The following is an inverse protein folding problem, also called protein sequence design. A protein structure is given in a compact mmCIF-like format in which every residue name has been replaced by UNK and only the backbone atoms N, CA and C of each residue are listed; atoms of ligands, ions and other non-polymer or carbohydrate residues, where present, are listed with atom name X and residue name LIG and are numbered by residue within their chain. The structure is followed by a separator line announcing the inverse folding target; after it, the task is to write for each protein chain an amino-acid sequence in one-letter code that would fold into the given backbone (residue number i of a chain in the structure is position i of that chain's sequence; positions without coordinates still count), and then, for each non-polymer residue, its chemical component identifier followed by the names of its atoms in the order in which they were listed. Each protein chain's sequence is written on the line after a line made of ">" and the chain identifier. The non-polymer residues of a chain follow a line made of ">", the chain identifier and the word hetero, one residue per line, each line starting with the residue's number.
data_IF_414059874261
#
_entry.id   IF_414059874261
#
_cell.length_a   1.000
_cell.length_b   1.000
_cell.length_c   1.000
_cell.angle_alpha   90.00
_cell.angle_beta   90.00
_cell.angle_gamma   90.00
#
_symmetry.space_group_name_H-M   'P 1'
#
loop_
_entity.id
_entity.type
_entity.pdbx_description
1 polymer ?
#
# COMPACT_ATOMS: atom_id res chain seq x y z
N UNK A 1 -12.14 -10.28 -26.84
CA UNK A 1 -11.30 -10.42 -25.99
C UNK A 1 -12.96 -9.53 -24.88
N UNK A 2 -13.96 -10.18 -24.15
CA UNK A 2 -14.52 -9.79 -23.41
C UNK A 2 -13.66 -8.78 -22.46
N UNK A 3 -14.06 -7.31 -22.12
CA UNK A 3 -13.24 -6.57 -20.80
C UNK A 3 -13.74 -6.88 -19.58
N UNK A 4 -11.91 -7.80 -18.62
CA UNK A 4 -12.53 -8.03 -17.57
C UNK A 4 -13.03 -7.00 -16.75
N UNK A 5 -14.74 -7.62 -16.03
CA UNK A 5 -15.13 -6.52 -15.30
C UNK A 5 -14.35 -6.11 -13.85
N UNK A 6 -14.26 -4.75 -14.00
CA UNK A 6 -13.29 -4.10 -12.77
C UNK A 6 -14.07 -4.90 -11.63
N UNK A 7 -13.93 -5.42 -10.30
CA UNK A 7 -14.44 -6.23 -9.42
C UNK A 7 -14.77 -4.66 -8.59
N UNK A 8 -16.34 -4.08 -7.61
CA UNK A 8 -16.25 -3.33 -6.69
C UNK A 8 -15.14 -2.67 -5.91
N UNK A 9 -14.41 -3.63 -5.22
CA UNK A 9 -13.38 -3.25 -4.66
C UNK A 9 -12.12 -2.49 -4.98
N UNK A 10 -11.66 -2.86 -6.64
CA UNK A 10 -10.84 -1.64 -7.00
C UNK A 10 -10.81 -0.77 -7.37
N UNK A 11 -12.51 -0.60 -7.74
CA UNK A 11 -12.81 0.80 -7.98
C UNK A 11 -12.52 1.98 -6.81
N UNK A 12 -12.51 3.43 -6.88
CA UNK A 12 -12.39 4.37 -6.45
C UNK A 12 -13.48 4.30 -5.09
N UNK A 13 -13.00 4.05 -3.97
CA UNK A 13 -14.33 4.11 -2.60
C UNK A 13 -14.93 5.43 -1.99
N UNK A 14 -13.61 6.34 -2.68
CA UNK A 14 -14.34 7.92 -2.00
C UNK A 14 -15.47 8.36 -2.21
N UNK A 15 -16.51 7.82 -1.91
CA UNK A 15 -18.01 8.51 -2.05
C UNK A 15 -18.24 9.25 -1.16
N UNK A 16 -19.59 9.95 -1.13
CA UNK A 16 -20.24 10.53 -0.33
C UNK A 16 -19.36 11.58 0.80
N UNK A 17 -19.41 10.96 1.80
CA UNK A 17 -18.76 11.94 3.30
C UNK A 17 -17.02 11.46 2.92
N UNK A 18 -16.89 10.10 2.62
CA UNK A 18 -15.75 9.85 2.34
C UNK A 18 -14.44 10.91 1.18
N UNK A 19 -15.74 11.60 0.69
CA UNK A 19 -14.68 12.28 -0.45
C UNK A 19 -13.58 13.93 0.39
N UNK A 20 -14.38 14.04 1.84
CA UNK A 20 -13.92 15.01 2.63
C UNK A 20 -13.54 14.42 3.33
N UNK A 21 -13.64 13.33 3.76
CA UNK A 21 -13.14 13.03 5.23
C UNK A 21 -12.58 11.38 4.93
N UNK A 22 -11.75 10.53 4.21
CA UNK A 22 -11.55 9.61 3.76
C UNK A 22 -10.44 9.30 2.76
N UNK A 23 -9.46 8.20 2.84
CA UNK A 23 -8.62 7.98 1.71
C UNK A 23 -8.66 6.39 1.30
N UNK A 24 -7.78 6.59 -0.08
CA UNK A 24 -7.73 4.54 -0.44
C UNK A 24 -6.72 4.86 -1.29
N UNK A 25 -6.40 3.52 -0.92
CA UNK A 25 -4.92 3.32 -1.47
C UNK A 25 -4.84 2.16 -2.12
N UNK A 26 -4.55 1.72 -2.83
CA UNK A 26 -3.81 0.83 -3.67
C UNK A 26 -2.23 0.48 -3.83
N UNK A 27 -2.05 -0.32 -2.98
CA UNK A 27 -0.46 -1.08 -3.24
C UNK A 27 0.01 -2.76 -4.20
N UNK A 28 0.59 -2.39 -4.71
CA UNK A 28 1.31 -3.59 -5.62
C UNK A 28 2.82 -3.70 -5.07
N UNK A 29 3.26 -4.96 -4.95
CA UNK A 29 4.35 -5.65 -4.46
C UNK A 29 4.88 -6.34 -5.76
N UNK A 30 6.25 -6.39 -5.54
CA UNK A 30 6.81 -7.61 -6.58
C UNK A 30 8.46 -7.52 -6.85
N UNK A 31 9.07 -8.50 -6.92
CA UNK A 31 10.51 -8.48 -6.87
C UNK A 31 10.77 -8.67 -8.26
N UNK A 32 12.29 -8.10 -8.48
CA UNK A 32 12.48 -8.10 -9.91
C UNK A 32 13.92 -7.75 -9.79
N UNK A 33 14.94 -8.42 -11.05
CA UNK A 33 16.07 -8.85 -11.12
C UNK A 33 16.63 -7.52 -11.36
N UNK A 34 17.96 -7.38 -11.02
CA UNK A 34 18.62 -6.02 -11.85
C UNK A 34 19.26 -6.83 -13.42
N UNK A 35 19.63 -6.54 -14.69
CA UNK A 35 19.33 -6.48 -15.89
C UNK A 35 21.36 -6.73 -15.94
N UNK A 36 21.62 -5.99 -14.82
CA UNK A 36 23.18 -5.51 -14.90
C UNK A 36 24.05 -6.06 -13.62
N UNK A 37 23.67 -6.32 -13.15
CA UNK A 37 24.54 -7.19 -11.44
C UNK A 37 23.92 -8.25 -11.29
N UNK A 38 22.42 -8.70 -11.56
CA UNK A 38 21.65 -9.85 -11.21
C UNK A 38 21.28 -9.67 -9.68
N UNK A 39 21.10 -8.74 -9.35
CA UNK A 39 20.83 -8.35 -7.90
C UNK A 39 18.89 -8.52 -7.59
N UNK A 40 18.75 -8.93 -6.58
CA UNK A 40 17.35 -9.01 -6.71
C UNK A 40 16.75 -7.84 -5.62
N UNK A 41 15.54 -7.30 -5.97
CA UNK A 41 14.94 -6.26 -5.14
C UNK A 41 12.99 -6.73 -4.93
N UNK A 42 12.94 -6.05 -3.92
CA UNK A 42 11.60 -6.04 -4.00
C UNK A 42 10.80 -4.68 -4.18
N UNK A 43 10.21 -4.60 -5.08
CA UNK A 43 9.67 -2.61 -5.28
C UNK A 43 8.40 -2.74 -4.95
N UNK A 44 7.89 -1.67 -4.70
CA UNK A 44 6.53 -1.10 -4.18
C UNK A 44 6.02 0.13 -5.22
N UNK A 45 4.56 0.08 -5.48
CA UNK A 45 4.59 0.98 -6.16
C UNK A 45 2.91 1.00 -5.19
N UNK A 46 2.50 2.32 -4.71
CA UNK A 46 0.98 2.71 -4.35
C UNK A 46 0.41 4.21 -5.24
N UNK A 47 -0.97 3.60 -4.95
CA UNK A 47 -1.47 4.70 -5.73
C UNK A 47 -2.34 5.67 -3.84
N UNK A 48 -2.71 6.42 -3.72
CA UNK A 48 -3.14 7.14 -2.69
C UNK A 48 -3.78 8.25 -2.74
N UNK A 49 -5.00 8.51 -2.56
CA UNK A 49 -5.80 9.23 -2.69
C UNK A 49 -6.26 9.90 -1.20
N UNK A 50 -6.33 11.22 -0.71
CA UNK A 50 -6.82 11.42 0.71
C UNK A 50 -7.55 12.98 0.39
N UNK A 51 -8.85 12.49 0.88
CA UNK A 51 -9.81 13.92 1.18
C UNK A 51 -10.02 14.52 -0.62
N UNK A 52 -10.51 14.14 -1.41
CA UNK A 52 -10.60 14.62 -3.08
C UNK A 52 -11.21 15.61 -3.02
N UNK A 53 -12.42 15.62 -2.44
CA UNK A 53 -13.08 17.01 -2.33
C UNK A 53 -13.14 18.35 -1.44
N UNK A 54 -11.87 18.90 -0.92
CA UNK A 54 -11.35 19.54 0.18
C UNK A 54 -11.02 20.53 -0.79
N UNK A 55 -9.54 20.53 -1.39
CA UNK A 55 -9.03 21.17 -2.13
C UNK A 55 -8.64 20.35 -3.50
N UNK A 56 -9.33 20.52 -4.63
CA UNK A 56 -9.34 19.87 -5.90
C UNK A 56 -8.22 20.16 -6.78
N UNK A 57 -7.85 21.68 -6.68
CA UNK A 57 -6.65 22.55 -7.32
C UNK A 57 -5.48 22.69 -6.44
N UNK A 58 -5.28 22.43 -5.24
CA UNK A 58 -4.51 22.14 -4.34
C UNK A 58 -3.68 21.05 -3.70
N UNK A 59 -2.53 20.74 -3.46
CA UNK A 59 -1.79 19.44 -2.66
C UNK A 59 -1.70 20.63 -1.43
N UNK A 60 -2.70 20.04 -0.46
CA UNK A 60 -2.90 19.87 0.88
C UNK A 60 -1.60 19.13 2.06
N UNK A 61 -1.07 18.92 2.16
CA UNK A 61 0.40 17.39 2.70
C UNK A 61 -0.62 17.38 4.52
N UNK A 62 -0.17 19.02 4.72
CA UNK A 62 -0.63 19.18 6.30
C UNK A 62 -1.66 20.03 6.50
N UNK A 63 -2.29 20.28 7.79
CA UNK A 63 -3.51 21.20 8.06
C UNK A 63 -2.96 22.43 8.04
N UNK A 64 -3.58 23.07 6.85
CA UNK A 64 -3.61 24.62 6.39
C UNK A 64 -4.32 25.29 7.32
N UNK A 65 -4.06 26.81 7.71
CA UNK A 65 -4.46 27.91 8.55
C UNK A 65 -5.54 28.36 6.99
N UNK A 66 -6.87 28.29 7.32
CA UNK A 66 -7.72 29.04 6.39
C UNK A 66 -7.96 30.84 6.63
N UNK A 67 -7.43 31.17 7.28
CA UNK A 67 -7.73 32.26 7.51
C UNK A 67 -6.06 33.71 6.96
N UNK A 68 -5.08 33.13 6.76
CA UNK A 68 -4.43 34.01 5.97
C UNK A 68 -4.63 33.96 4.19
N UNK A 69 -5.22 34.78 3.95
CA UNK A 69 -5.13 34.56 3.00
C UNK A 69 -3.82 35.50 1.94
N UNK A 70 -3.48 36.10 2.74
CA UNK A 70 -2.01 36.57 2.48
C UNK A 70 -1.67 35.59 1.87
N UNK A 71 -0.84 35.30 0.63
CA UNK A 71 -0.03 34.46 -0.21
C UNK A 71 1.23 33.97 0.36
N UNK A 72 2.29 34.10 1.48
CA UNK A 72 3.43 34.15 1.67
C UNK A 72 3.40 33.21 3.54
N UNK A 73 2.48 33.29 4.13
CA UNK A 73 2.85 32.71 5.15
C UNK A 73 1.70 31.08 5.41
N UNK A 74 2.34 30.21 4.78
CA UNK A 74 1.50 29.21 5.33
C UNK A 74 1.87 28.18 6.54
N UNK A 75 1.40 28.51 7.32
CA UNK A 75 1.94 27.42 8.44
C UNK A 75 1.40 25.96 8.51
N UNK A 76 2.29 25.44 8.00
CA UNK A 76 1.99 24.26 7.93
C UNK A 76 2.35 23.50 9.90
N UNK A 77 0.67 22.25 10.12
CA UNK A 77 1.05 22.16 11.50
C UNK A 77 1.13 20.58 11.34
N UNK A 78 1.62 19.85 11.37
CA UNK A 78 1.81 18.38 11.74
C UNK A 78 0.94 18.00 12.48
N UNK A 79 -0.15 17.06 12.05
CA UNK A 79 -1.07 16.03 13.37
C UNK A 79 -0.36 15.51 14.28
N UNK A 80 -0.97 16.21 15.53
CA UNK A 80 -0.86 15.95 17.11
C UNK A 80 0.21 16.66 17.45
N UNK A 81 0.85 17.60 17.21
CA UNK A 81 1.43 18.61 17.40
C UNK A 81 1.44 20.17 18.49
N UNK A 82 1.82 20.14 19.70
CA UNK A 82 1.28 21.21 20.20
C UNK A 82 0.49 22.72 19.86
N UNK A 83 1.46 22.77 18.83
CA UNK A 83 0.21 24.28 17.82
C UNK A 83 -0.71 23.51 17.59
N UNK A 84 -1.14 22.39 16.76
CA UNK A 84 -2.15 21.97 16.64
C UNK A 84 -3.11 21.95 17.51
N UNK A 85 -2.69 21.31 19.21
CA UNK A 85 -3.75 22.10 19.95
C UNK A 85 -4.63 22.87 20.53
N UNK A 86 -3.44 23.86 20.20
CA UNK A 86 -3.75 25.75 20.80
C UNK A 86 -4.62 26.21 19.13
N UNK A 87 -5.10 25.69 17.91
CA UNK A 87 -6.42 26.07 17.20
C UNK A 87 -7.82 25.33 17.28
N UNK A 88 -9.16 26.33 16.74
CA UNK A 88 -10.23 25.74 16.92
C UNK A 88 -10.29 24.86 15.60
N UNK A 89 -10.85 23.52 15.50
CA UNK A 89 -11.35 23.51 14.19
C UNK A 89 -11.90 23.92 13.56
N UNK A 90 -12.16 25.47 13.22
CA UNK A 90 -13.05 25.54 12.22
C UNK A 90 -11.84 26.40 11.60
N UNK A 91 -10.33 26.94 12.13
CA UNK A 91 -9.69 27.28 11.04
C UNK A 91 -8.25 26.15 10.23
N UNK A 92 -8.80 25.32 10.76
CA UNK A 92 -7.80 24.20 9.72
C UNK A 92 -8.33 23.77 8.52
N UNK A 93 -7.69 23.43 7.29
CA UNK A 93 -7.78 22.80 6.21
C UNK A 93 -7.29 21.43 6.09
N UNK A 94 -8.22 20.20 6.62
CA UNK A 94 -7.68 18.92 6.47
C UNK A 94 -6.40 18.71 5.10
N UNK A 95 -5.63 17.76 5.51
CA UNK A 95 -4.70 17.02 4.19
C UNK A 95 -5.76 16.36 3.03
N UNK A 96 -5.38 17.20 1.79
CA UNK A 96 -5.75 17.18 0.57
C UNK A 96 -5.04 16.75 -0.22
N UNK A 97 -4.95 15.47 -0.82
CA UNK A 97 -3.48 15.42 -1.94
C UNK A 97 -3.91 13.95 -2.64
N UNK A 98 -3.62 13.64 -4.04
CA UNK A 98 -3.22 12.40 -4.71
C UNK A 98 -1.84 12.16 -4.51
N UNK A 99 -1.40 11.47 -4.44
CA UNK A 99 0.26 10.63 -4.20
C UNK A 99 0.44 9.45 -4.95
N UNK A 100 1.84 9.38 -5.25
CA UNK A 100 2.07 7.82 -6.12
C UNK A 100 3.48 8.27 -4.88
N UNK A 101 3.53 6.76 -4.37
CA UNK A 101 4.30 6.12 -3.65
C UNK A 101 5.19 5.12 -4.34
N UNK A 102 6.06 4.99 -4.36
CA UNK A 102 7.14 3.92 -4.75
C UNK A 102 8.39 3.90 -4.26
N UNK A 103 9.07 2.35 -4.23
CA UNK A 103 10.60 2.79 -4.03
C UNK A 103 10.47 1.21 -4.04
N UNK A 104 11.88 0.64 -3.19
CA UNK A 104 12.19 -0.68 -2.62
C UNK A 104 11.99 -0.78 -1.02
N UNK A 105 11.57 -2.19 -0.86
CA UNK A 105 11.75 -2.97 0.52
C UNK A 105 12.72 -3.47 0.97
N UNK A 106 13.48 -2.82 1.40
CA UNK A 106 14.56 -3.37 1.96
C UNK A 106 15.20 -2.82 3.56
N UNK A 107 16.72 -3.41 4.16
CA UNK A 107 16.69 -2.54 5.07
C UNK A 107 17.27 -1.36 4.95
N UNK A 108 17.63 -0.52 3.70
CA UNK A 108 17.96 0.08 3.48
C UNK A 108 16.53 0.80 2.95
N UNK A 109 15.67 0.85 3.29
CA UNK A 109 14.33 1.63 2.26
C UNK A 109 14.69 2.68 1.92
N UNK A 110 14.45 2.64 0.38
CA UNK A 110 14.11 3.76 -0.54
C UNK A 110 13.21 4.07 -0.52
N UNK A 111 12.08 4.98 -0.14
CA UNK A 111 10.50 5.49 -0.56
C UNK A 111 10.43 6.91 -1.09
N UNK A 112 9.87 7.18 -2.68
CA UNK A 112 9.80 8.45 -3.25
C UNK A 112 8.44 8.42 -2.99
N UNK A 113 7.98 9.80 -2.30
CA UNK A 113 6.33 10.33 -2.51
C UNK A 113 6.31 11.36 -3.69
N UNK A 114 5.55 11.09 -4.61
CA UNK A 114 5.28 12.40 -5.57
C UNK A 114 3.80 12.60 -5.02
N UNK A 115 3.26 13.97 -4.76
CA UNK A 115 2.32 14.80 -4.25
C UNK A 115 1.68 15.43 -5.33
N UNK A 116 0.27 15.16 -5.28
CA UNK A 116 -0.24 15.66 -6.73
C UNK A 116 -1.53 16.53 -6.08
N UNK A 117 -2.34 17.67 -6.37
CA UNK A 117 -3.55 17.63 -6.72
C UNK A 117 -4.52 17.30 -6.60
N UNK A 118 -5.51 16.79 -5.88
CA UNK A 118 -6.52 15.90 -6.28
C UNK A 118 -7.35 15.67 -7.95
N UNK A 119 -6.97 17.28 -8.26
CA UNK A 119 -7.73 17.53 -9.90
C UNK A 119 -7.36 16.35 -10.45
N UNK A 120 -6.30 15.76 -10.54
CA UNK A 120 -5.51 15.58 -11.50
C UNK A 120 -5.92 13.72 -11.63
N UNK A 121 -6.25 13.22 -10.29
CA UNK A 121 -6.54 11.97 -10.20
C UNK A 121 -8.15 11.91 -11.21
N UNK A 122 -7.98 10.69 -12.15
CA UNK A 122 -8.97 10.48 -13.12
C UNK A 122 -9.32 9.05 -12.98
N UNK A 123 -10.33 8.69 -12.76
CA UNK A 123 -11.15 6.99 -12.57
C UNK A 123 -11.98 6.92 -13.30
N UNK A 124 -11.46 6.28 -14.45
CA UNK A 124 -12.58 5.91 -15.76
C UNK A 124 -13.12 4.57 -15.72
N UNK A 125 -14.40 4.44 -15.95
CA UNK A 125 -15.18 3.11 -15.75
C UNK A 125 -14.66 1.96 -16.70
N UNK A 126 -13.63 1.52 -18.04
CA UNK A 126 -13.91 0.56 -18.63
C UNK A 126 -12.24 0.72 -19.04
N UNK A 127 -11.21 1.39 -18.92
CA UNK A 127 -9.87 1.57 -19.40
C UNK A 127 -8.85 1.03 -17.95
N UNK A 128 -9.40 1.89 -16.95
CA UNK A 128 -8.15 1.75 -15.77
C UNK A 128 -9.02 2.41 -14.72
N UNK A 129 -8.51 1.70 -13.58
CA UNK A 129 -9.03 1.93 -12.21
C UNK A 129 -8.74 3.57 -11.82
N UNK A 130 -7.38 3.48 -11.51
CA UNK A 130 -6.89 5.37 -11.69
C UNK A 130 -6.24 5.34 -12.58
N UNK A 131 -6.18 6.81 -13.00
CA UNK A 131 -4.59 7.49 -13.52
C UNK A 131 -4.10 9.11 -12.80
N UNK A 132 -3.39 9.19 -13.08
CA UNK A 132 -2.90 10.53 -12.36
C UNK A 132 -1.81 11.13 -13.92
N UNK A 133 -2.35 11.95 -14.57
CA UNK A 133 -1.61 12.69 -15.61
C UNK A 133 -0.81 14.01 -14.57
N UNK A 134 0.56 13.51 -15.53
CA UNK A 134 1.64 14.58 -14.80
C UNK A 134 2.06 15.29 -16.35
N UNK A 135 2.63 16.70 -16.04
CA UNK A 135 3.37 17.50 -17.38
C UNK A 135 4.28 16.97 -17.91
N UNK A 136 5.54 16.81 -17.26
CA UNK A 136 6.38 16.14 -17.61
C UNK A 136 7.35 14.63 -17.40
N UNK A 137 6.21 14.30 -16.69
CA UNK A 137 6.60 12.53 -16.62
C UNK A 137 5.37 11.82 -17.14
N UNK A 138 5.73 10.36 -17.65
CA UNK A 138 4.41 9.28 -18.22
C UNK A 138 2.95 9.56 -16.95
N UNK A 139 1.93 9.47 -17.73
CA UNK A 139 1.11 9.50 -16.76
C UNK A 139 1.24 8.00 -15.38
N UNK A 140 1.05 8.02 -14.66
CA UNK A 140 0.71 6.78 -13.64
C UNK A 140 -0.61 6.26 -13.78
N UNK A 141 -0.48 5.23 -13.96
CA UNK A 141 -1.91 4.50 -14.23
C UNK A 141 -2.00 3.38 -13.53
N UNK A 142 -3.24 2.89 -12.72
CA UNK A 142 -3.08 1.25 -12.61
C UNK A 142 -4.41 1.12 -13.28
N UNK A 143 -4.40 -0.03 -13.94
CA UNK A 143 -5.17 -0.63 -14.62
C UNK A 143 -6.26 -2.37 -14.29
N UNK A 144 -7.09 -3.25 -14.64
CA UNK A 144 -7.60 -4.09 -13.83
C UNK A 144 -6.57 -5.38 -14.10
N UNK A 145 -5.16 -5.17 -15.02
CA UNK A 145 -4.36 -6.15 -15.63
C UNK A 145 -2.59 -5.46 -15.98
N UNK A 146 -2.60 -4.11 -15.57
CA UNK A 146 -1.75 -3.63 -15.80
C UNK A 146 -1.38 -2.16 -15.20
N UNK A 147 0.09 -1.52 -14.87
CA UNK A 147 0.24 -0.49 -14.36
C UNK A 147 1.28 -0.04 -14.94
N UNK A 148 1.57 1.36 -14.76
CA UNK A 148 3.05 2.05 -15.77
C UNK A 148 3.14 3.55 -15.10
N UNK A 149 4.26 3.81 -15.00
CA UNK A 149 4.31 5.71 -14.38
C UNK A 149 5.44 5.73 -14.54
N UNK A 150 6.00 6.76 -14.04
CA UNK A 150 7.19 7.19 -13.45
C UNK A 150 6.77 8.08 -12.06
N UNK A 151 7.98 7.91 -11.57
CA UNK A 151 7.81 9.61 -10.33
C UNK A 151 9.43 10.14 -10.28
N UNK A 152 9.70 11.07 -9.85
CA UNK A 152 11.06 11.49 -9.26
C UNK A 152 10.39 12.70 -8.17
N UNK A 153 11.41 12.39 -7.13
CA UNK A 153 11.54 13.28 -6.22
C UNK A 153 13.27 13.60 -6.16
N UNK A 154 13.65 14.85 -6.51
CA UNK A 154 14.64 15.76 -6.08
C UNK A 154 15.32 16.41 -5.04
N UNK A 155 16.50 16.22 -4.97
CA UNK A 155 17.34 16.76 -3.38
C UNK A 155 16.47 18.55 -3.34
N UNK A 156 15.94 19.02 -3.80
CA UNK A 156 15.08 20.36 -3.65
C UNK A 156 14.12 19.78 -3.15
N UNK A 157 13.12 18.98 -3.13
CA UNK A 157 11.87 18.56 -3.15
C UNK A 157 11.84 17.98 -1.95
N UNK A 158 12.86 17.24 -1.46
CA UNK A 158 13.42 16.96 -0.30
C UNK A 158 13.79 17.54 1.03
N UNK A 159 14.42 19.11 0.80
CA UNK A 159 14.84 20.04 1.09
C UNK A 159 14.06 20.67 1.61
N UNK A 160 12.45 21.09 0.60
CA UNK A 160 11.64 21.48 0.75
C UNK A 160 10.22 21.51 1.43
N UNK A 161 10.45 20.13 1.88
CA UNK A 161 9.25 19.44 2.73
C UNK A 161 9.90 18.03 3.48
N UNK A 162 11.08 17.61 3.94
CA UNK A 162 11.54 16.97 4.58
C UNK A 162 10.49 15.72 5.12
N UNK A 163 9.63 16.25 6.14
CA UNK A 163 8.76 15.46 6.72
C UNK A 163 7.96 14.61 5.33
N UNK A 164 7.47 14.71 4.12
CA UNK A 164 6.73 14.37 3.30
C UNK A 164 7.48 13.32 1.94
N UNK A 165 8.46 13.52 1.53
CA UNK A 165 8.78 13.42 0.29
C UNK A 165 9.57 11.97 0.32
N UNK A 166 9.64 11.58 1.60
CA UNK A 166 11.01 10.35 1.93
C UNK A 166 12.56 10.35 1.58
N UNK A 167 12.58 9.57 0.07
CA UNK A 167 13.98 9.46 -0.14
C UNK A 167 14.04 10.28 -1.93
N UNK A 168 15.44 10.83 -2.21
CA UNK A 168 15.48 11.61 -3.15
C UNK A 168 15.50 10.14 -4.23
N UNK A 169 15.26 10.65 -5.70
CA UNK A 169 15.51 9.05 -6.62
C UNK A 169 14.39 9.39 -8.11
N UNK A 170 14.64 8.08 -9.07
CA UNK A 170 13.68 8.38 -10.16
C UNK A 170 13.40 6.57 -10.00
N UNK A 171 12.03 6.15 -10.38
CA UNK A 171 11.38 5.46 -10.27
C UNK A 171 10.37 5.27 -11.37
N UNK A 172 10.43 4.57 -12.80
CA UNK A 172 9.48 4.25 -13.87
C UNK A 172 8.97 2.66 -13.66
N UNK A 173 8.00 2.64 -13.93
CA UNK A 173 7.61 1.07 -14.54
C UNK A 173 6.67 0.80 -15.58
N UNK A 174 6.72 -0.47 -16.10
CA UNK A 174 6.01 -1.00 -16.96
C UNK A 174 5.09 -2.43 -17.30
N UNK A 175 4.52 -2.53 -16.44
CA UNK A 175 4.23 -3.71 -15.71
C UNK A 175 2.66 -4.52 -15.99
N UNK A 176 2.72 -5.76 -16.65
CA UNK A 176 1.51 -6.59 -16.87
C UNK A 176 1.50 -7.69 -15.60
N UNK A 177 -0.14 -7.96 -15.63
CA UNK A 177 -0.34 -8.45 -14.27
C UNK A 177 -1.48 -9.28 -14.30
N UNK A 178 -1.20 -10.83 -14.06
CA UNK A 178 -2.65 -11.64 -13.70
C UNK A 178 -2.46 -12.15 -11.96
N UNK A 179 -3.52 -12.05 -11.50
CA UNK A 179 -4.22 -12.49 -10.13
C UNK A 179 -4.48 -13.95 -10.49
N UNK A 180 -4.05 -14.72 -9.78
CA UNK A 180 -3.42 -15.95 -9.88
C UNK A 180 -4.59 -16.63 -8.16
N UNK A 181 -4.38 -15.66 -7.59
CA UNK A 181 -5.64 -15.96 -6.22
C UNK A 181 -5.56 -14.89 -5.50
N UNK A 182 -7.12 -14.82 -5.50
CA UNK A 182 -7.51 -13.82 -4.92
C UNK A 182 -8.73 -14.26 -3.86
N UNK A 183 -9.03 -13.57 -2.74
CA UNK A 183 -10.07 -13.42 -1.27
C UNK A 183 -11.68 -13.10 -1.92
N UNK A 184 -12.32 -13.96 -1.96
CA UNK A 184 -13.59 -13.16 -1.74
C UNK A 184 -14.37 -12.01 -0.85
N UNK A 185 -13.71 -12.19 0.12
CA UNK A 185 -14.19 -11.23 1.66
C UNK A 185 -13.52 -10.24 1.46
N UNK A 186 -13.92 -8.83 2.40
CA UNK A 186 -13.52 -7.61 2.59
C UNK A 186 -13.36 -7.76 3.99
N UNK A 187 -11.45 -8.03 4.53
CA UNK A 187 -11.71 -7.08 5.62
C UNK A 187 -12.74 -5.39 5.99
N UNK A 188 -13.51 -5.58 7.11
CA UNK A 188 -14.58 -4.20 7.06
C UNK A 188 -14.53 -3.58 8.66
N UNK A 189 -13.11 -2.98 8.80
CA UNK A 189 -13.27 -1.75 10.22
C UNK A 189 -14.37 -0.80 9.87
N UNK A 190 -14.31 -0.40 11.29
CA UNK A 190 -15.40 1.32 11.45
C UNK A 190 -14.56 2.10 10.60
N UNK A 191 -13.50 1.81 10.33
CA UNK A 191 -12.60 3.39 9.79
C UNK A 191 -11.83 2.28 8.56
N UNK A 192 -10.79 1.46 8.98
CA UNK A 192 -10.22 1.09 7.94
C UNK A 192 -10.93 0.06 7.39
N UNK A 193 -10.75 -0.22 5.77
CA UNK A 193 -11.12 -1.76 4.93
C UNK A 193 -9.96 -2.04 4.46
N UNK A 194 -10.15 -3.30 3.93
CA UNK A 194 -9.31 -4.19 3.37
C UNK A 194 -9.56 -4.82 2.41
N UNK A 195 -8.43 -5.23 1.12
CA UNK A 195 -9.45 -6.72 0.03
C UNK A 195 -8.01 -6.76 -0.11
N UNK A 196 -7.80 -7.99 -0.36
CA UNK A 196 -6.60 -8.38 -1.37
C UNK A 196 -7.57 -9.17 -2.79
N UNK A 197 -6.74 -8.36 -3.26
CA UNK A 197 -7.20 -8.30 -4.84
C UNK A 197 -6.12 -9.62 -5.41
N UNK A 198 -5.10 -9.45 -4.90
CA UNK A 198 -4.49 -10.55 -5.52
C UNK A 198 -3.29 -10.65 -5.05
N UNK A 199 -3.93 -12.10 -3.86
CA UNK A 199 -2.34 -12.27 -2.75
C UNK A 199 -1.36 -13.59 -3.73
N UNK A 200 -1.31 -13.61 -4.50
CA UNK A 200 -0.77 -13.93 -5.64
C UNK A 200 -0.77 -13.39 -7.13
N UNK A 201 -0.07 -12.24 -7.27
CA UNK A 201 -0.21 -11.91 -8.75
C UNK A 201 1.32 -11.95 -9.07
N UNK A 202 0.83 -12.52 -10.44
CA UNK A 202 2.17 -12.67 -11.76
C UNK A 202 2.39 -11.53 -11.92
N UNK A 203 3.43 -10.45 -11.82
CA UNK A 203 4.11 -9.54 -12.88
C UNK A 203 5.14 -9.65 -13.83
N UNK A 204 4.95 -9.00 -14.89
CA UNK A 204 6.02 -9.35 -16.01
C UNK A 204 5.90 -7.77 -16.17
N UNK A 205 7.23 -7.55 -16.52
CA UNK A 205 7.60 -6.34 -17.50
C UNK A 205 8.92 -5.84 -16.64
N UNK A 206 9.02 -4.04 -16.87
CA UNK A 206 10.21 -3.87 -16.52
C UNK A 206 9.92 -2.65 -15.81
N UNK A 207 11.43 -2.39 -14.60
CA UNK A 207 11.20 -0.94 -13.55
C UNK A 207 12.50 -0.80 -14.06
N UNK A 208 12.55 0.44 -13.72
CA UNK A 208 13.94 1.42 -14.26
C UNK A 208 14.00 2.22 -12.93
N UNK A 209 14.99 1.91 -11.96
CA UNK A 209 14.91 2.75 -10.78
C UNK A 209 16.36 3.03 -10.45
N UNK A 210 16.42 4.24 -10.64
CA UNK A 210 18.36 5.56 -10.07
C UNK A 210 18.89 4.81 -11.62
N UNK A 211 18.06 5.24 -12.62
CA UNK A 211 18.54 4.81 -14.01
C UNK A 211 19.31 3.29 -14.16
N UNK A 212 18.94 1.92 -13.07
CA UNK A 212 19.24 0.91 -13.38
C UNK A 212 17.87 0.38 -13.74
N UNK A 213 18.45 -0.77 -14.50
CA UNK A 213 16.89 -1.71 -15.24
C UNK A 213 16.70 -3.02 -14.56
N UNK A 214 15.58 -3.28 -14.03
CA UNK A 214 15.09 -4.30 -13.23
C UNK A 214 14.40 -5.10 -14.07
N UNK A 215 14.28 -6.54 -14.59
CA UNK A 215 13.58 -7.35 -15.24
C UNK A 215 12.51 -7.78 -14.29
N UNK A 216 11.33 -7.77 -14.55
CA UNK A 216 9.84 -8.59 -13.85
C UNK A 216 9.52 -9.90 -14.35
N UNK A 217 10.01 -10.80 -13.67
CA UNK A 217 9.70 -12.38 -14.57
C UNK A 217 8.44 -12.90 -13.49
N UNK A 218 7.27 -13.48 -14.26
CA UNK A 218 5.97 -13.79 -13.62
C UNK A 218 6.45 -14.78 -12.81
N UNK A 219 7.96 -16.11 -13.23
CA UNK A 219 8.26 -17.24 -11.96
C UNK A 219 8.29 -16.96 -11.01
N UNK A 220 9.28 -15.94 -10.97
CA UNK A 220 9.82 -15.64 -9.71
C UNK A 220 9.27 -13.92 -8.66
N UNK A 221 8.35 -13.03 -9.21
CA UNK A 221 8.04 -12.21 -9.14
C UNK A 221 7.11 -12.03 -7.81
N UNK A 222 6.60 -13.03 -6.93
CA UNK A 222 6.14 -13.40 -5.81
C UNK A 222 5.43 -12.34 -5.54
N UNK A 223 4.52 -11.90 -6.52
CA UNK A 223 4.12 -10.68 -6.49
C UNK A 223 2.92 -10.41 -5.74
N UNK A 224 2.45 -9.08 -5.19
CA UNK A 224 1.19 -9.01 -4.25
C UNK A 224 0.11 -7.86 -4.67
N UNK A 225 -1.04 -7.92 -4.76
CA UNK A 225 -1.55 -6.93 -4.50
C UNK A 225 -3.20 -6.35 -3.66
N UNK A 226 -2.97 -5.48 -3.03
CA UNK A 226 -4.28 -4.92 -2.16
C UNK A 226 -4.64 -4.00 -1.84
N UNK A 227 -5.56 -3.82 -1.26
CA UNK A 227 -6.38 -2.44 -1.14
C UNK A 227 -6.99 -1.78 0.30
N UNK A 228 -6.67 -0.49 0.52
CA UNK A 228 -7.37 -0.35 1.81
C UNK A 228 -7.69 0.86 1.48
N UNK A 229 -8.70 1.39 2.30
CA UNK A 229 -9.91 2.64 2.39
C UNK A 229 -10.35 3.02 3.52
N UNK A 230 -10.51 3.92 3.72
CA UNK A 230 -11.68 4.20 5.12
C UNK A 230 -11.46 5.52 5.29
N UNK A 231 -11.84 5.78 6.42
CA UNK A 231 -11.83 7.33 7.46
C UNK A 231 -10.76 7.76 7.84
N UNK A 232 -10.09 6.82 8.41
CA UNK A 232 -8.65 7.58 8.99
C UNK A 232 -7.34 6.34 8.68
N UNK A 233 -6.63 7.04 8.25
CA UNK A 233 -5.12 6.62 8.03
C UNK A 233 -4.10 6.57 8.35
N UNK A 234 -4.12 6.95 10.04
CA UNK A 234 -3.28 7.60 10.86
C UNK A 234 -3.59 6.31 12.13
N UNK A 235 -4.62 5.48 12.45
CA UNK A 235 -4.45 4.32 13.54
C UNK A 235 -3.66 3.39 12.64
N UNK A 236 -2.59 3.12 13.51
CA UNK A 236 -1.91 2.04 13.84
C UNK A 236 -2.42 0.65 13.03
N UNK A 237 -2.02 0.27 12.29
CA UNK A 237 -2.22 -1.35 11.52
C UNK A 237 -0.43 -1.80 11.02
N UNK A 238 -0.72 -3.36 11.46
CA UNK A 238 -0.02 -3.80 10.81
C UNK A 238 -0.40 -4.75 9.70
N UNK A 239 1.18 -5.44 9.03
CA UNK A 239 0.23 -6.11 7.00
C UNK A 239 1.73 -7.14 7.25
N UNK A 240 1.48 -8.36 7.12
CA UNK A 240 2.17 -9.51 6.76
C UNK A 240 1.68 -10.38 6.05
N UNK A 241 2.11 -10.49 4.90
CA UNK A 241 1.94 -10.91 3.73
C UNK A 241 2.53 -12.20 2.64
N UNK A 242 3.11 -13.19 2.86
CA UNK A 242 3.92 -13.92 1.38
C UNK A 242 3.48 -14.84 0.43
N UNK A 243 3.83 -15.08 -0.16
CA UNK A 243 3.59 -15.94 -1.48
C UNK A 243 4.64 -17.23 -2.01
N UNK A 244 5.72 -16.87 -1.31
CA UNK A 244 7.14 -17.88 -1.59
C UNK A 244 6.58 -18.68 -0.24
N UNK A 245 6.81 -19.97 -0.60
CA UNK A 245 6.41 -21.30 0.62
C UNK A 245 6.98 -22.61 -0.05
N UNK A 246 7.65 -23.06 0.92
CA UNK A 246 7.92 -24.62 0.54
C UNK A 246 7.79 -24.98 1.73
N UNK A 247 7.21 -26.47 1.01
CA UNK A 247 6.96 -27.30 2.31
C UNK A 247 7.86 -27.75 3.18
N UNK A 248 7.95 -27.98 4.59
CA UNK A 248 8.80 -28.44 5.12
C UNK A 248 9.05 -30.02 5.15
N UNK A 249 7.74 -30.37 4.84
CA UNK A 249 7.11 -31.83 4.75
C UNK A 249 7.88 -32.94 3.47
N UNK A 250 7.87 -32.32 2.41
CA UNK A 250 8.44 -32.96 0.58
C UNK A 250 9.24 -32.22 0.14
N UNK A 251 9.95 -30.54 0.94
CA UNK A 251 10.26 -29.90 -0.15
C UNK A 251 9.74 -29.21 -1.02
N UNK A 252 9.01 -29.21 -1.31
CA UNK A 252 8.80 -28.55 -2.37
C UNK A 252 7.88 -27.29 -2.36
N UNK A 253 8.04 -26.15 -3.20
CA UNK A 253 7.72 -24.92 -4.19
C UNK A 253 5.90 -25.40 -3.62
N UNK A 254 5.60 -24.42 -2.86
CA UNK A 254 3.58 -24.49 -3.24
C UNK A 254 3.39 -23.26 -3.51
N UNK A 255 3.08 -23.88 -5.11
CA UNK A 255 2.99 -22.54 -5.94
C UNK A 255 1.22 -22.05 -5.38
N UNK A 256 0.34 -22.70 -5.30
CA UNK A 256 -1.05 -21.99 -5.46
C UNK A 256 -0.92 -21.69 -3.86
N UNK A 257 0.01 -20.95 -2.89
CA UNK A 257 -0.49 -20.62 -1.97
C UNK A 257 0.24 -19.52 -1.26
N UNK A 258 -0.43 -19.29 -0.56
CA UNK A 258 -0.31 -17.32 0.01
C UNK A 258 -0.70 -16.79 1.38
N UNK A 259 -0.29 -16.25 2.25
CA UNK A 259 -0.85 -15.84 3.47
C UNK A 259 -1.11 -14.16 2.92
N UNK A 260 -2.75 -13.57 3.99
CA UNK A 260 -2.00 -12.44 3.90
C UNK A 260 -3.18 -11.92 5.40
N UNK A 261 -2.35 -11.13 6.29
CA UNK A 261 -2.64 -10.90 7.83
C UNK A 261 -2.78 -8.94 7.67
N UNK A 262 -3.97 -8.58 7.91
CA UNK A 262 -3.93 -7.26 8.65
C UNK A 262 -4.92 -7.16 9.65
N UNK A 263 -4.38 -6.61 10.72
CA UNK A 263 -4.81 -6.15 12.04
C UNK A 263 -4.41 -4.31 12.71
N UNK A 264 -5.63 -4.41 13.34
CA UNK A 264 -5.71 -3.20 13.67
C UNK A 264 -5.03 -3.12 15.67
N UNK A 265 -4.52 -2.30 16.01
CA UNK A 265 -3.65 -2.31 17.21
C UNK A 265 -4.62 -2.67 18.64
N UNK A 266 -5.72 -2.64 18.52
CA UNK A 266 -6.83 -2.82 19.31
C UNK A 266 -7.84 -4.32 19.15
N UNK A 267 -7.39 -4.96 18.33
CA UNK A 267 -7.54 -6.45 18.42
C UNK A 267 -8.33 -7.39 17.50
N UNK A 268 -8.70 -5.95 15.92
CA UNK A 268 -9.47 -6.49 15.14
C UNK A 268 -8.34 -7.09 13.98
N UNK A 269 -8.14 -8.66 13.65
CA UNK A 269 -7.02 -8.88 12.76
C UNK A 269 -8.15 -10.07 11.78
N UNK A 270 -7.74 -10.03 10.35
CA UNK A 270 -8.09 -10.94 9.64
C UNK A 270 -7.03 -11.78 9.30
N UNK A 271 -7.49 -12.84 8.74
CA UNK A 271 -6.12 -13.62 8.62
C UNK A 271 -6.82 -14.34 6.88
N UNK A 272 -5.88 -14.11 5.85
CA UNK A 272 -6.40 -15.12 4.42
C UNK A 272 -5.75 -15.48 4.43
N UNK A 273 -5.60 -17.09 3.93
CA UNK A 273 -4.66 -18.13 3.98
C UNK A 273 -5.28 -19.15 2.70
N UNK A 274 -4.22 -19.56 1.71
CA UNK A 274 -4.61 -20.14 0.75
C UNK A 274 -3.68 -21.16 0.84
N UNK A 275 -4.05 -22.32 0.80
CA UNK A 275 -3.04 -23.74 0.92
C UNK A 275 -3.38 -24.46 -0.45
N UNK A 276 -2.20 -24.34 -1.66
CA UNK A 276 -2.49 -25.10 -2.61
C UNK A 276 -4.22 -25.27 -3.51
N UNK A 277 -4.60 -23.85 -3.53
CA UNK A 277 -6.10 -23.76 -3.94
C UNK A 277 -7.04 -24.02 -2.90
N UNK A 278 -6.90 -24.02 -1.64
CA UNK A 278 -8.05 -23.97 -0.94
C UNK A 278 -7.78 -22.80 0.27
N UNK A 279 -8.62 -21.82 0.51
CA UNK A 279 -8.92 -20.70 0.83
C UNK A 279 -9.91 -21.13 2.54
N UNK A 280 -8.64 -20.45 3.12
CA UNK A 280 -9.28 -20.33 4.43
C UNK A 280 -9.30 -18.59 4.81
N UNK A 281 -10.09 -18.33 5.54
CA UNK A 281 -10.67 -17.01 5.87
C UNK A 281 -11.34 -16.45 7.25
N UNK A 282 -10.42 -16.08 7.72
CA UNK A 282 -10.95 -15.57 9.14
C UNK A 282 -10.90 -14.04 8.89
N UNK A 283 -12.10 -13.17 9.65
CA UNK A 283 -12.63 -12.16 9.40
C UNK A 283 -12.33 -11.30 11.27
N UNK A 284 -12.14 -10.30 10.87
CA UNK A 284 -12.20 -9.84 12.56
C UNK A 284 -13.25 -9.38 12.80
N UNK A 285 -14.65 -9.24 11.91
CA UNK A 285 -16.32 -8.97 12.33
C UNK A 285 -16.48 -10.54 12.76
N UNK A 286 -16.26 -11.59 12.46
CA UNK A 286 -16.98 -12.93 13.03
C UNK A 286 -16.08 -13.73 13.98
N UNK A 287 -14.87 -13.01 13.70
CA UNK A 287 -14.03 -13.77 15.11
C UNK A 287 -14.19 -13.49 16.58
N UNK A 288 -14.67 -14.30 17.81
CA UNK A 288 -14.79 -14.36 18.77
C UNK A 288 -13.55 -13.73 19.34
N UNK A 289 -13.21 -13.26 20.74
CA UNK A 289 -11.61 -12.54 21.41
C UNK A 289 -10.80 -13.70 21.63
N UNK A 290 -11.30 -14.78 21.71
CA UNK A 290 -10.29 -15.96 22.06
C UNK A 290 -9.96 -16.58 21.09
N UNK A 291 -10.14 -16.58 19.86
CA UNK A 291 -9.98 -17.08 18.99
C UNK A 291 -8.68 -16.63 18.09
N UNK A 292 -8.28 -15.96 18.19
CA UNK A 292 -7.14 -15.10 17.85
C UNK A 292 -6.14 -14.81 18.83
N UNK A 293 -4.65 -14.51 18.75
CA UNK A 293 -3.71 -14.15 19.56
C UNK A 293 -2.81 -13.41 18.25
N UNK A 294 -2.31 -12.42 18.78
CA UNK A 294 -1.15 -12.04 18.47
C UNK A 294 -0.18 -11.10 18.79
N UNK A 295 1.15 -11.33 18.57
CA UNK A 295 2.39 -10.51 19.04
C UNK A 295 3.60 -9.84 18.28
N UNK A 296 4.36 -9.09 18.75
CA UNK A 296 5.31 -8.47 17.88
C UNK A 296 6.25 -8.26 19.26
N UNK A 297 8.06 -8.94 19.11
CA UNK A 297 8.73 -8.99 20.04
C UNK A 297 10.15 -8.50 19.22
N UNK A 298 10.65 -7.63 20.11
CA UNK A 298 12.03 -7.14 19.56
C UNK A 298 13.03 -8.18 19.56
N UNK A 299 13.66 -8.60 18.87
CA UNK A 299 14.78 -9.54 18.97
C UNK A 299 16.39 -9.30 18.48
N UNK A 300 17.02 -9.85 19.10
CA UNK A 300 18.76 -9.29 19.16
C UNK A 300 18.56 -10.36 18.05
N UNK A 301 19.35 -9.79 16.51
CA UNK A 301 20.41 -10.31 15.64
C UNK A 301 21.63 -10.33 15.93
N UNK A 302 22.40 -10.98 14.97
CA UNK A 302 23.90 -11.23 14.95
C UNK A 302 24.28 -9.73 14.87
N UNK A 303 25.33 -9.42 15.17
CA UNK A 303 25.93 -7.93 15.22
C UNK A 303 26.01 -7.69 13.81
N UNK A 304 25.76 -8.27 12.68
CA UNK A 304 25.54 -7.67 11.08
C UNK A 304 23.87 -7.88 10.51
N UNK A 305 23.30 -8.43 11.49
CA UNK A 305 21.62 -8.36 11.46
C UNK A 305 20.98 -7.09 12.13
N UNK A 306 21.48 -6.51 12.73
CA UNK A 306 20.76 -5.67 13.85
C UNK A 306 19.63 -6.24 14.78
N UNK A 307 18.51 -5.48 14.83
CA UNK A 307 17.77 -5.69 15.85
C UNK A 307 16.10 -6.24 14.50
N UNK A 308 16.30 -7.43 15.08
CA UNK A 308 14.74 -8.14 14.01
C UNK A 308 13.39 -8.12 15.36
N UNK A 309 12.35 -7.84 14.50
CA UNK A 309 11.01 -8.04 15.02
C UNK A 309 10.47 -9.80 14.71
N UNK A 310 9.94 -10.09 15.65
CA UNK A 310 9.66 -11.33 15.41
C UNK A 310 7.90 -11.25 15.64
N UNK A 311 7.35 -11.54 14.74
CA UNK A 311 5.47 -11.90 14.81
C UNK A 311 5.17 -12.94 14.46
N UNK A 312 4.58 -12.85 16.10
CA UNK A 312 3.58 -14.23 15.77
C UNK A 312 2.00 -14.07 15.84
N UNK A 313 1.44 -14.54 14.57
CA UNK A 313 -0.32 -14.81 14.73
C UNK A 313 -0.90 -16.01 14.77
N UNK A 314 -1.79 -16.36 15.66
CA UNK A 314 -2.48 -17.41 16.01
C UNK A 314 -4.02 -17.27 15.66
N UNK A 315 -4.44 -17.64 14.99
CA UNK A 315 -6.38 -17.80 14.69
C UNK A 315 -6.43 -19.50 14.73
N UNK A 316 -7.71 -19.83 15.39
CA UNK A 316 -8.40 -20.56 15.55
C UNK A 316 -10.01 -20.99 14.88
N UNK A 317 -10.72 -21.96 14.79
CA UNK A 317 -11.65 -21.85 15.25
C UNK A 317 -12.11 -23.33 15.03
N UNK A 318 -13.48 -24.09 14.59
CA UNK A 318 -13.73 -25.45 15.19
C UNK A 318 -13.03 -26.71 13.90
N UNK A 319 -12.51 -26.06 12.92
CA UNK A 319 -11.66 -26.86 11.81
C UNK A 319 -10.34 -26.60 11.51
N UNK A 320 -9.81 -25.29 12.03
CA UNK A 320 -8.75 -24.61 11.71
C UNK A 320 -7.51 -24.14 12.25
N UNK A 321 -6.81 -24.30 12.80
CA UNK A 321 -5.64 -23.73 13.42
C UNK A 321 -4.48 -23.51 12.18
N UNK A 322 -4.58 -21.90 12.39
CA UNK A 322 -3.17 -21.49 11.91
C UNK A 322 -2.61 -20.38 12.51
N UNK A 323 -1.22 -21.07 12.52
CA UNK A 323 -0.34 -20.20 13.43
C UNK A 323 0.47 -19.93 12.27
N UNK A 324 1.48 -18.42 11.87
CA UNK A 324 2.02 -17.57 11.37
C UNK A 324 3.16 -17.08 11.90
N UNK A 325 4.25 -17.39 12.04
CA UNK A 325 6.00 -16.74 12.42
C UNK A 325 6.44 -16.34 11.05
N UNK A 326 7.37 -14.62 11.85
CA UNK A 326 7.71 -14.23 10.77
C UNK A 326 8.81 -13.59 11.92
N UNK A 327 10.12 -13.78 11.14
CA UNK A 327 11.43 -13.16 11.74
C UNK A 327 11.88 -12.07 10.47
#
# INVERSE_FOLDING_TARGET
>A
MAAKKICRNEKLQLKGSLKKNGFDRWRLVTNAVSSVSGEEKTFFIEFYAVNPALSPKECVLGFKNRFNKSTEDFQYVLPGSETAKNFTSQTYVSPSFFMIKAGVLSASANQMNSYFPPEILSAKKSEYIISAKQEELPACILAHDYTSGAIKVTDEDLRAHPEYMGSSGTMSWNLKFSRSISFSSDYRAKDINWAVLGGKTDFSGTIIFNNEEYNVNPRNSFGYYDKNWGRDFSSPYFHLSSSNFTSEISGRLLDASVFAVQGEYKNKVSVLVSIEGKNIEFHANKLKKKQISFDCQEMNGTEDEGLKLHWSVSVHDRRYVIDIDIL
#
